data_IF_394869422421
#
_entry.id   IF_394869422421
#
_cell.length_a   1.000
_cell.length_b   1.000
_cell.length_c   1.000
_cell.angle_alpha   90.00
_cell.angle_beta   90.00
_cell.angle_gamma   90.00
#
_symmetry.space_group_name_H-M   'P 1'
#
loop_
_entity.id
_entity.type
_entity.pdbx_description
1 polymer ?
#
# COMPACT_ATOMS: atom_id res chain seq x y z
N UNK A 1 -7.25 -1.44 21.30
CA UNK A 1 -6.89 -1.99 20.21
C UNK A 1 -7.71 -0.95 19.09
N UNK A 2 -6.93 -0.33 18.33
CA UNK A 2 -7.10 0.98 18.11
C UNK A 2 -7.81 1.04 16.32
N UNK A 3 -8.38 1.51 16.47
CA UNK A 3 -9.75 1.58 15.10
C UNK A 3 -8.92 1.92 13.99
N UNK A 4 -8.07 2.78 14.36
CA UNK A 4 -7.05 3.81 13.44
C UNK A 4 -5.88 2.67 12.68
N UNK A 5 -5.77 1.94 13.69
CA UNK A 5 -4.25 1.19 13.34
C UNK A 5 -5.38 0.26 12.05
N UNK A 6 -6.38 -0.48 12.52
CA UNK A 6 -7.24 -1.51 12.04
C UNK A 6 -7.52 -1.02 10.30
N UNK A 7 -7.70 0.16 10.46
CA UNK A 7 -8.15 1.10 9.41
C UNK A 7 -6.90 1.31 7.98
N UNK A 8 -5.92 1.87 8.80
CA UNK A 8 -4.41 1.90 8.20
C UNK A 8 -3.80 0.66 7.67
N UNK A 9 -4.49 -0.48 8.00
CA UNK A 9 -3.59 -1.83 7.58
C UNK A 9 -5.04 -1.89 6.69
N UNK A 10 -5.69 -1.88 6.65
CA UNK A 10 -7.09 -2.19 5.53
C UNK A 10 -7.17 -1.09 4.30
N UNK A 11 -6.99 -0.12 4.70
CA UNK A 11 -7.01 1.07 3.25
C UNK A 11 -6.12 0.39 1.85
N UNK A 12 -5.18 -0.35 1.82
CA UNK A 12 -4.77 -0.99 0.65
C UNK A 12 -5.25 -2.05 -0.25
N UNK A 13 -6.03 -2.91 0.99
CA UNK A 13 -6.56 -3.99 0.35
C UNK A 13 -8.12 -3.44 -0.18
N UNK A 14 -8.72 -2.19 0.79
CA UNK A 14 -10.10 -1.68 0.01
C UNK A 14 -9.39 -1.07 -1.21
N UNK A 15 -8.80 -0.42 -1.44
CA UNK A 15 -8.45 0.52 -2.81
C UNK A 15 -7.99 -0.78 -3.82
N UNK A 16 -7.58 -2.16 -3.87
CA UNK A 16 -7.30 -3.10 -4.70
C UNK A 16 -8.66 -3.71 -5.04
N UNK A 17 -9.50 -4.01 -3.68
CA UNK A 17 -10.96 -4.22 -4.21
C UNK A 17 -11.92 -3.83 -4.70
N UNK A 18 -12.21 -2.25 -4.23
CA UNK A 18 -12.68 -1.29 -5.07
C UNK A 18 -12.18 -1.20 -6.97
N UNK A 19 -10.74 -1.11 -6.96
CA UNK A 19 -10.17 -1.35 -8.05
C UNK A 19 -10.65 -1.94 -9.17
N UNK A 20 -10.88 -3.29 -8.61
CA UNK A 20 -10.95 -4.75 -9.36
C UNK A 20 -12.84 -4.59 -9.32
N UNK A 21 -13.66 -4.47 -8.62
CA UNK A 21 -15.02 -4.26 -8.73
C UNK A 21 -15.35 -3.44 -9.71
N UNK A 22 -14.37 -2.23 -9.60
CA UNK A 22 -14.64 -1.04 -10.59
C UNK A 22 -14.64 -1.56 -12.18
N UNK A 23 -13.42 -2.37 -12.23
CA UNK A 23 -13.05 -3.19 -13.37
C UNK A 23 -14.21 -3.60 -13.80
N UNK A 24 -14.57 -4.91 -13.06
CA UNK A 24 -15.74 -5.97 -13.09
C UNK A 24 -17.13 -5.23 -13.44
N UNK A 25 -17.69 -4.16 -13.05
CA UNK A 25 -19.15 -4.25 -12.90
C UNK A 25 -19.23 -2.97 -13.85
N UNK A 26 -18.26 -1.97 -14.30
CA UNK A 26 -18.71 -0.68 -15.04
C UNK A 26 -18.60 -0.97 -16.52
N UNK A 27 -17.78 -1.62 -16.95
CA UNK A 27 -17.54 -2.40 -18.10
C UNK A 27 -16.84 -0.81 -19.56
N UNK A 28 -17.33 0.79 -18.38
CA UNK A 28 -16.74 1.62 -19.18
C UNK A 28 -15.18 1.80 -19.12
N UNK A 29 -14.71 2.56 -20.44
CA UNK A 29 -13.39 3.13 -20.48
C UNK A 29 -13.01 3.95 -19.03
N UNK A 30 -13.75 4.71 -18.23
CA UNK A 30 -13.81 5.36 -17.51
C UNK A 30 -13.57 4.43 -16.24
N UNK A 31 -14.16 3.55 -15.95
CA UNK A 31 -14.20 2.76 -14.82
C UNK A 31 -13.01 1.68 -14.98
N UNK A 32 -12.45 1.53 -16.11
CA UNK A 32 -11.44 1.09 -16.15
C UNK A 32 -10.31 1.76 -15.67
N UNK A 33 -10.27 3.07 -16.51
CA UNK A 33 -9.36 4.24 -16.09
C UNK A 33 -8.73 4.53 -14.45
N UNK A 34 -10.27 4.38 -13.95
CA UNK A 34 -10.26 4.55 -12.27
C UNK A 34 -10.04 3.41 -11.82
N UNK A 35 -10.28 2.10 -12.22
CA UNK A 35 -10.07 0.82 -11.38
C UNK A 35 -8.36 0.78 -11.73
N UNK A 36 -7.82 1.39 -12.58
CA UNK A 36 -6.52 1.28 -12.72
C UNK A 36 -5.75 2.17 -12.47
N UNK A 37 -5.92 3.35 -11.58
CA UNK A 37 -5.60 4.20 -10.75
C UNK A 37 -5.59 3.65 -8.93
N UNK A 38 -6.98 2.90 -8.93
CA UNK A 38 -7.00 2.41 -7.35
C UNK A 38 -5.65 1.46 -7.09
N UNK A 39 -5.49 0.07 -8.48
CA UNK A 39 -4.72 -0.90 -8.17
C UNK A 39 -2.80 0.27 -7.94
N UNK A 40 -2.87 0.93 -8.62
CA UNK A 40 -1.35 1.65 -9.00
C UNK A 40 -1.34 2.49 -7.40
N UNK A 41 -2.54 2.81 -6.82
CA UNK A 41 -2.54 3.08 -5.19
C UNK A 41 -2.03 2.61 -4.79
N UNK A 42 -3.03 1.49 -4.72
CA UNK A 42 -2.69 0.01 -3.78
C UNK A 42 -1.17 -0.21 -3.70
N UNK A 43 -0.80 -0.43 -5.18
CA UNK A 43 0.74 -1.26 -5.23
C UNK A 43 1.79 0.32 -4.86
N UNK A 44 1.61 1.54 -4.87
CA UNK A 44 2.45 2.81 -4.46
C UNK A 44 2.02 2.55 -3.07
N UNK A 45 1.28 2.27 -2.19
CA UNK A 45 1.30 1.67 -1.05
C UNK A 45 1.38 1.20 -0.03
N UNK A 46 2.05 -0.48 -0.97
CA UNK A 46 2.81 -1.38 -0.84
C UNK A 46 4.28 -1.42 -0.83
N UNK A 47 4.70 -0.73 -1.81
CA UNK A 47 6.12 -1.00 -2.43
C UNK A 47 6.67 0.68 -1.19
N UNK A 48 5.95 1.40 -0.82
CA UNK A 48 6.15 2.29 -0.02
C UNK A 48 6.00 1.81 1.70
N UNK A 49 5.62 1.03 1.72
CA UNK A 49 5.65 -0.09 2.98
C UNK A 49 6.98 -1.05 3.23
N UNK A 50 6.96 -1.71 2.16
CA UNK A 50 8.38 -2.20 1.81
C UNK A 50 9.32 -1.38 2.54
N UNK A 51 9.49 -0.15 1.60
CA UNK A 51 10.52 0.38 1.03
C UNK A 51 10.98 1.15 2.85
N UNK A 52 9.53 0.85 3.52
CA UNK A 52 10.01 2.11 4.83
C UNK A 52 10.31 0.63 6.01
N UNK A 53 10.19 -0.24 5.70
CA UNK A 53 11.08 -1.72 6.05
C UNK A 53 12.37 -2.10 5.92
N UNK A 54 12.74 -1.78 4.91
CA UNK A 54 13.99 -1.64 4.72
C UNK A 54 14.92 -0.56 4.99
N UNK A 55 14.06 0.46 5.11
CA UNK A 55 14.41 1.91 5.81
C UNK A 55 14.76 1.56 7.33
N UNK A 56 14.05 1.04 7.85
CA UNK A 56 14.23 0.49 9.48
C UNK A 56 15.26 -0.28 9.63
N UNK A 57 15.59 -1.31 9.07
CA UNK A 57 16.46 -2.69 8.97
C UNK A 57 18.08 -1.79 9.11
N UNK A 58 18.14 -1.02 7.71
CA UNK A 58 19.62 -0.18 7.20
C UNK A 58 19.83 0.75 8.75
N UNK A 59 18.75 1.42 9.24
CA UNK A 59 19.02 2.45 10.60
C UNK A 59 19.61 1.71 11.92
N UNK A 60 18.75 0.02 11.60
CA UNK A 60 19.31 -0.49 12.83
C UNK A 60 20.79 -1.16 12.94
N UNK A 61 21.29 -1.36 11.22
CA UNK A 61 22.73 -1.97 11.90
C UNK A 61 23.78 -1.28 11.57
N UNK A 62 23.12 0.29 11.10
CA UNK A 62 24.32 1.46 11.68
C UNK A 62 24.49 1.49 13.22
N UNK A 63 23.43 1.23 14.12
CA UNK A 63 23.39 1.57 15.63
C UNK A 63 24.31 0.27 16.25
N UNK A 64 24.58 -0.77 15.49
CA UNK A 64 25.57 -2.05 16.08
C UNK A 64 26.61 -1.54 15.42
N UNK A 65 26.84 -1.17 14.54
CA UNK A 65 28.60 -1.24 14.24
C UNK A 65 29.21 0.47 14.99
N UNK A 66 28.62 1.09 15.06
CA UNK A 66 29.22 2.14 15.68
C UNK A 66 29.97 2.17 16.70
N UNK A 67 29.36 0.83 17.47
CA UNK A 67 29.63 0.56 18.68
C UNK A 67 30.60 -0.27 19.29
N UNK A 68 31.50 -0.73 18.25
CA UNK A 68 32.20 -1.88 18.21
C UNK A 68 33.45 -0.97 18.30
#
# INVERSE_FOLDING_TARGET
MDFETIWYEYTPYLYAIAGIMSILHIGSVIGICFGLLLIVAAGLIIWLRHNYRRSQSDKNERRITTFR
#
